data_IF_524795867300
#
_entry.id   IF_524795867300
#
_cell.length_a   1.000
_cell.length_b   1.000
_cell.length_c   1.000
_cell.angle_alpha   90.00
_cell.angle_beta   90.00
_cell.angle_gamma   90.00
#
_symmetry.space_group_name_H-M   'P 1'
#
loop_
_entity.id
_entity.type
_entity.pdbx_description
1 polymer ?
#
# COMPACT_ATOMS: atom_id res chain seq x y z
N UNK A 1 -12.63 -24.51 -15.57
CA UNK A 1 -12.32 -25.22 -14.36
C UNK A 1 -13.06 -24.80 -13.24
N UNK A 2 -14.18 -24.44 -13.36
CA UNK A 2 -15.03 -23.72 -12.16
C UNK A 2 -16.21 -24.20 -11.64
N UNK A 3 -17.01 -25.52 -12.53
CA UNK A 3 -17.74 -26.07 -13.03
C UNK A 3 -18.01 -27.78 -11.74
N UNK A 4 -17.41 -27.78 -11.23
CA UNK A 4 -17.28 -29.05 -10.58
C UNK A 4 -17.36 -29.03 -8.95
N UNK A 5 -17.44 -27.48 -8.57
CA UNK A 5 -17.57 -27.40 -7.43
C UNK A 5 -19.09 -27.03 -6.57
N UNK A 6 -19.77 -26.58 -7.47
CA UNK A 6 -21.20 -26.61 -7.32
C UNK A 6 -22.55 -28.01 -7.44
N UNK A 7 -22.33 -29.24 -7.98
CA UNK A 7 -22.86 -30.57 -7.96
C UNK A 7 -22.86 -31.42 -6.92
N UNK A 8 -21.89 -30.79 -5.91
CA UNK A 8 -22.28 -31.47 -4.67
C UNK A 8 -22.80 -30.78 -3.34
N UNK A 9 -23.01 -29.69 -3.24
CA UNK A 9 -23.63 -29.22 -2.08
C UNK A 9 -25.72 -29.23 -2.35
N UNK A 10 -25.45 -29.84 -3.90
CA UNK A 10 -27.26 -29.77 -4.32
C UNK A 10 -28.15 -31.59 -4.00
N UNK A 11 -27.28 -32.46 -3.42
CA UNK A 11 -27.43 -33.45 -3.49
C UNK A 11 -27.73 -33.74 -1.68
N UNK A 12 -27.45 -32.86 -0.71
CA UNK A 12 -27.74 -33.11 0.39
C UNK A 12 -28.73 -32.47 1.16
N UNK A 13 -29.49 -31.56 0.63
CA UNK A 13 -30.46 -31.04 0.69
C UNK A 13 -32.01 -31.75 0.07
N UNK A 14 -31.96 -32.59 -0.45
CA UNK A 14 -33.50 -33.32 -1.14
C UNK A 14 -33.51 -34.74 -0.21
N UNK A 15 -32.95 -34.99 0.75
CA UNK A 15 -33.54 -36.41 1.26
C UNK A 15 -33.91 -35.42 3.05
N UNK A 16 -34.69 -34.89 3.29
CA UNK A 16 -35.03 -34.40 4.30
C UNK A 16 -36.74 -33.67 4.57
N UNK A 17 -37.18 -33.91 3.12
CA UNK A 17 -38.68 -34.13 3.51
C UNK A 17 -39.27 -35.92 2.58
N UNK A 18 -39.36 -36.25 2.84
CA UNK A 18 -41.01 -36.92 3.27
C UNK A 18 -41.12 -38.10 4.35
N UNK A 19 -42.41 -38.68 4.73
CA UNK A 19 -42.77 -39.24 5.44
C UNK A 19 -42.70 -38.49 6.94
N UNK A 20 -43.96 -38.03 7.20
CA UNK A 20 -44.76 -38.49 8.50
C UNK A 20 -45.64 -39.52 8.03
N UNK A 21 -45.35 -40.24 8.93
CA UNK A 21 -46.83 -41.39 9.56
C UNK A 21 -45.97 -42.84 9.16
N UNK A 22 -45.80 -43.76 10.37
CA UNK A 22 -45.66 -44.66 10.69
C UNK A 22 -45.61 -45.40 12.24
N UNK A 23 -46.67 -45.53 13.24
CA UNK A 23 -46.06 -46.23 14.17
C UNK A 23 -45.84 -47.11 14.25
N UNK A 24 -44.48 -47.38 14.90
CA UNK A 24 -43.92 -48.79 15.55
C UNK A 24 -43.03 -48.54 16.45
N UNK A 25 -43.07 -49.27 17.85
CA UNK A 25 -42.83 -48.97 19.01
C UNK A 25 -41.46 -49.70 19.11
N UNK A 26 -40.26 -48.15 19.32
CA UNK A 26 -39.28 -48.73 19.41
C UNK A 26 -38.59 -49.00 20.61
N UNK A 27 -38.20 -50.26 21.54
CA UNK A 27 -38.36 -51.23 22.73
C UNK A 27 -36.53 -50.74 22.18
N UNK A 28 -36.02 -50.00 23.40
CA UNK A 28 -35.14 -49.75 23.41
C UNK A 28 -34.07 -50.64 24.61
N UNK A 29 -33.68 -51.45 23.85
CA UNK A 29 -32.85 -52.79 24.56
C UNK A 29 -31.75 -51.78 25.14
N UNK A 30 -31.96 -51.02 26.20
CA UNK A 30 -30.75 -50.69 27.25
C UNK A 30 -30.27 -51.98 27.87
N UNK A 31 -28.52 -51.68 27.08
CA UNK A 31 -27.53 -53.05 27.47
C UNK A 31 -26.72 -52.37 29.14
N UNK A 32 -27.86 -53.28 30.05
CA UNK A 32 -27.03 -53.22 31.24
C UNK A 32 -25.60 -53.25 31.51
N UNK A 33 -24.67 -52.19 31.31
CA UNK A 33 -23.43 -52.78 30.95
C UNK A 33 -22.95 -52.72 32.78
N UNK A 34 -22.53 -53.28 33.86
CA UNK A 34 -22.37 -53.66 35.20
C UNK A 34 -21.07 -52.29 35.51
N UNK A 35 -22.25 -51.88 36.64
CA UNK A 35 -20.89 -51.23 37.33
C UNK A 35 -19.24 -51.21 37.59
N UNK A 36 -18.39 -50.14 37.06
CA UNK A 36 -16.75 -50.30 37.24
C UNK A 36 -17.18 -51.05 38.87
N UNK A 37 -16.59 -51.86 39.55
CA UNK A 37 -15.76 -52.71 40.81
C UNK A 37 -14.86 -51.68 41.39
N UNK A 38 -15.07 -51.01 42.21
CA UNK A 38 -14.13 -50.03 42.87
C UNK A 38 -13.60 -50.97 43.67
N UNK A 39 -12.02 -51.49 43.25
CA UNK A 39 -10.82 -51.80 43.73
C UNK A 39 -10.26 -50.86 44.41
N UNK A 40 -10.55 -50.90 46.21
CA UNK A 40 -10.04 -50.07 47.13
C UNK A 40 -8.89 -49.63 47.40
N UNK A 41 -7.87 -49.72 46.24
CA UNK A 41 -6.41 -48.76 46.41
C UNK A 41 -6.28 -47.65 47.00
N UNK A 42 -6.29 -46.73 47.87
CA UNK A 42 -6.56 -45.39 48.32
C UNK A 42 -4.74 -44.94 47.08
N UNK A 43 -4.23 -44.91 46.90
CA UNK A 43 -3.31 -43.90 46.49
C UNK A 43 -2.63 -43.70 44.60
N UNK A 44 -3.33 -44.66 43.71
CA UNK A 44 -3.28 -44.35 42.37
C UNK A 44 -4.35 -44.25 41.88
N UNK A 45 -5.08 -42.85 42.10
CA UNK A 45 -5.98 -42.56 40.89
C UNK A 45 -5.26 -41.34 40.15
N UNK A 46 -5.31 -42.83 38.60
CA UNK A 46 -4.47 -41.92 37.89
C UNK A 46 -4.82 -40.55 37.20
N UNK A 47 -4.91 -39.76 35.82
CA UNK A 47 -4.79 -38.50 35.62
C UNK A 47 -6.22 -38.82 35.13
N UNK A 48 -7.36 -37.76 35.71
CA UNK A 48 -8.86 -38.09 35.88
C UNK A 48 -9.38 -38.19 34.70
N UNK A 49 -10.36 -39.13 34.96
CA UNK A 49 -10.95 -39.22 32.89
C UNK A 49 -11.53 -38.87 32.65
N UNK A 50 -11.39 -38.10 32.13
CA UNK A 50 -11.78 -36.89 31.21
C UNK A 50 -13.45 -36.98 30.25
N UNK A 51 -14.40 -36.78 31.28
CA UNK A 51 -15.83 -37.54 30.70
C UNK A 51 -16.12 -36.86 29.56
N UNK A 52 -15.60 -37.70 28.26
CA UNK A 52 -16.22 -36.54 26.67
C UNK A 52 -17.21 -35.83 27.10
N UNK A 53 -17.28 -34.32 26.87
CA UNK A 53 -18.34 -33.36 27.00
C UNK A 53 -19.03 -33.37 26.30
N UNK A 54 -20.32 -33.81 27.17
CA UNK A 54 -21.78 -34.08 26.18
C UNK A 54 -22.25 -32.85 26.14
N UNK A 55 -22.20 -31.52 26.12
CA UNK A 55 -22.48 -30.71 25.86
C UNK A 55 -21.46 -29.35 24.77
N UNK A 56 -21.74 -28.99 23.60
CA UNK A 56 -21.35 -27.83 22.87
C UNK A 56 -20.62 -26.15 23.57
N UNK A 57 -19.24 -26.51 23.89
CA UNK A 57 -19.09 -25.40 24.90
C UNK A 57 -18.77 -24.29 23.98
N UNK A 58 -19.48 -23.17 23.71
CA UNK A 58 -19.22 -22.13 23.07
C UNK A 58 -18.57 -21.42 23.35
N UNK A 59 -17.89 -21.09 24.62
CA UNK A 59 -16.44 -20.74 25.03
C UNK A 59 -15.29 -21.32 24.54
N UNK A 60 -15.00 -22.54 24.02
CA UNK A 60 -14.23 -23.22 23.42
C UNK A 60 -14.16 -23.03 22.34
N UNK A 61 -15.31 -23.40 21.67
CA UNK A 61 -15.52 -23.16 20.55
C UNK A 61 -14.53 -22.21 19.79
N UNK A 62 -15.36 -20.73 19.85
CA UNK A 62 -14.68 -19.18 19.68
C UNK A 62 -12.84 -19.23 20.19
N UNK A 63 -12.76 -20.09 21.09
CA UNK A 63 -11.06 -19.99 21.33
C UNK A 63 -10.68 -20.46 20.37
N UNK A 64 -11.04 -22.23 19.88
CA UNK A 64 -10.67 -22.65 18.42
C UNK A 64 -10.99 -21.76 17.25
N UNK A 65 -11.99 -21.29 17.11
CA UNK A 65 -11.82 -20.39 16.20
C UNK A 65 -11.07 -19.30 16.05
N UNK A 66 -10.36 -18.67 17.21
CA UNK A 66 -9.45 -17.79 17.60
C UNK A 66 -8.42 -18.22 16.80
N UNK A 67 -8.13 -19.84 17.75
CA UNK A 67 -6.84 -20.55 17.21
C UNK A 67 -6.59 -20.61 15.94
N UNK A 68 -7.33 -21.29 14.98
CA UNK A 68 -7.59 -21.42 14.14
C UNK A 68 -6.95 -20.04 12.86
N UNK A 69 -7.90 -19.42 13.07
CA UNK A 69 -7.33 -17.88 12.68
C UNK A 69 -6.13 -17.27 12.12
N UNK A 70 -5.75 -17.59 13.60
CA UNK A 70 -4.13 -17.40 13.64
C UNK A 70 -2.61 -18.24 13.43
N UNK A 71 -3.34 -19.51 13.10
CA UNK A 71 -2.61 -20.39 12.73
C UNK A 71 -2.64 -20.21 11.37
N UNK A 72 -4.19 -19.75 10.43
CA UNK A 72 -4.17 -19.50 8.78
C UNK A 72 -3.25 -18.01 8.82
N UNK A 73 -3.34 -17.25 9.40
CA UNK A 73 -2.30 -16.09 9.25
C UNK A 73 -1.08 -15.96 9.77
N UNK A 74 -0.54 -17.21 10.19
CA UNK A 74 0.77 -17.37 10.26
C UNK A 74 1.47 -18.15 9.22
N UNK A 75 0.27 -19.50 8.64
CA UNK A 75 0.94 -20.15 7.52
C UNK A 75 0.77 -18.90 6.25
N UNK A 76 0.06 -18.03 6.49
CA UNK A 76 0.15 -17.03 5.00
C UNK A 76 1.08 -16.10 4.81
N UNK A 77 1.72 -15.75 6.53
CA UNK A 77 2.68 -15.05 6.28
C UNK A 77 3.77 -15.46 6.24
N UNK A 78 3.99 -17.29 6.15
CA UNK A 78 4.93 -17.75 6.33
C UNK A 78 5.10 -18.37 4.55
N UNK A 79 3.84 -18.52 3.97
CA UNK A 79 4.21 -18.61 2.72
C UNK A 79 4.55 -17.24 1.88
N UNK A 80 4.42 -16.20 2.48
CA UNK A 80 4.64 -14.81 1.78
C UNK A 80 6.21 -14.57 1.75
N UNK A 81 6.79 -14.83 2.77
CA UNK A 81 7.92 -14.58 3.40
C UNK A 81 9.03 -15.89 2.90
N UNK A 82 8.14 -16.77 2.22
CA UNK A 82 8.70 -17.78 1.63
C UNK A 82 9.25 -17.06 0.15
N UNK A 83 8.29 -16.94 -0.65
CA UNK A 83 8.09 -16.13 -1.70
C UNK A 83 8.86 -14.77 -1.95
N UNK A 84 9.08 -14.47 -1.26
CA UNK A 84 9.47 -12.78 -0.66
C UNK A 84 11.22 -13.18 -0.52
N UNK A 85 11.57 -13.98 -0.40
CA UNK A 85 13.04 -14.33 0.30
C UNK A 85 14.30 -14.02 -0.56
N UNK A 86 15.11 -13.01 0.13
CA UNK A 86 16.22 -12.39 -0.25
C UNK A 86 17.14 -14.02 -0.95
N UNK A 87 17.60 -13.72 -2.13
CA UNK A 87 18.28 -14.47 -3.10
C UNK A 87 19.72 -14.85 -2.29
N UNK A 88 20.46 -15.91 -2.20
CA UNK A 88 21.56 -16.07 -1.64
C UNK A 88 23.04 -14.77 -2.31
N UNK A 89 23.59 -14.64 -0.93
CA UNK A 89 24.54 -13.63 -1.08
C UNK A 89 25.43 -14.79 -2.69
N UNK A 90 26.61 -13.69 -3.13
CA UNK A 90 27.16 -14.39 -5.10
C UNK A 90 27.19 -15.94 -4.50
N UNK A 91 26.67 -16.99 -4.87
CA UNK A 91 26.84 -18.20 -5.06
C UNK A 91 26.53 -19.19 -3.55
N UNK A 92 26.20 -17.95 -2.61
CA UNK A 92 26.50 -18.89 -1.18
C UNK A 92 25.36 -20.09 -0.97
N UNK A 93 25.66 -21.34 -0.82
CA UNK A 93 24.88 -22.41 -0.35
C UNK A 93 24.60 -22.13 1.45
N UNK A 94 23.48 -23.02 2.24
CA UNK A 94 23.55 -23.37 3.16
C UNK A 94 24.69 -23.19 4.12
N UNK A 95 25.64 -24.04 3.89
CA UNK A 95 26.71 -24.44 4.24
C UNK A 95 27.69 -22.98 4.39
N UNK A 96 28.07 -22.47 3.37
CA UNK A 96 28.79 -21.08 3.15
C UNK A 96 27.85 -20.14 4.67
N UNK A 97 26.98 -19.91 4.68
CA UNK A 97 26.06 -19.03 5.44
C UNK A 97 26.51 -19.73 6.56
N UNK A 98 26.33 -21.01 7.19
CA UNK A 98 26.82 -21.32 8.43
C UNK A 98 27.90 -21.49 8.91
N UNK A 99 29.37 -21.63 7.86
CA UNK A 99 30.45 -21.27 7.88
C UNK A 99 30.79 -20.10 8.37
N UNK A 100 30.28 -19.31 7.74
CA UNK A 100 30.65 -17.60 8.08
C UNK A 100 30.30 -16.92 9.43
N UNK A 101 29.40 -17.83 9.80
CA UNK A 101 28.38 -17.38 10.96
C UNK A 101 29.38 -17.38 12.05
N UNK A 102 29.72 -18.70 12.07
CA UNK A 102 31.07 -19.82 13.08
C UNK A 102 30.17 -20.41 13.66
N UNK A 103 28.86 -21.06 13.46
CA UNK A 103 28.01 -21.93 14.10
C UNK A 103 28.89 -23.38 14.69
N UNK A 104 29.88 -23.28 14.60
CA UNK A 104 30.90 -24.59 15.29
C UNK A 104 30.40 -25.89 14.56
N UNK A 105 30.96 -26.88 15.34
CA UNK A 105 30.59 -28.67 14.78
C UNK A 105 29.21 -28.73 14.61
N UNK A 106 29.40 -29.67 13.65
CA UNK A 106 27.69 -29.70 12.77
C UNK A 106 27.16 -28.77 11.86
N UNK A 107 27.88 -28.22 11.05
CA UNK A 107 27.06 -26.93 10.07
C UNK A 107 26.59 -28.22 8.67
N UNK A 108 27.33 -29.26 8.56
CA UNK A 108 27.24 -30.15 7.35
C UNK A 108 25.32 -30.70 8.11
N UNK A 109 25.61 -31.30 9.04
CA UNK A 109 24.12 -31.94 9.22
C UNK A 109 22.78 -30.70 9.58
N UNK A 110 23.37 -29.74 9.98
CA UNK A 110 22.51 -28.78 10.07
C UNK A 110 21.83 -28.18 8.45
N UNK A 111 23.20 -27.49 7.42
CA UNK A 111 22.62 -27.72 6.18
C UNK A 111 21.64 -28.36 5.17
N UNK A 112 21.81 -29.96 6.08
CA UNK A 112 21.10 -31.25 5.38
C UNK A 112 19.79 -31.43 5.63
N UNK A 113 19.40 -30.45 6.83
CA UNK A 113 18.28 -30.72 7.35
C UNK A 113 16.94 -29.83 6.61
N UNK A 114 17.65 -28.82 5.54
CA UNK A 114 16.63 -27.46 4.52
C UNK A 114 16.55 -28.11 3.48
N UNK A 115 15.70 -27.84 2.99
CA UNK A 115 15.54 -28.57 1.45
C UNK A 115 16.11 -27.62 0.99
N UNK A 116 15.80 -26.05 1.01
CA UNK A 116 16.28 -25.31 -0.04
C UNK A 116 16.90 -23.79 0.75
N UNK A 117 17.15 -23.04 0.31
CA UNK A 117 17.74 -21.97 1.03
C UNK A 117 16.58 -20.98 1.37
N UNK A 118 15.53 -21.05 0.51
CA UNK A 118 14.41 -19.95 0.62
C UNK A 118 13.91 -20.47 2.15
N UNK A 119 13.39 -21.84 2.21
CA UNK A 119 13.34 -22.38 3.54
C UNK A 119 14.17 -22.12 5.02
N UNK A 120 15.23 -22.25 4.54
CA UNK A 120 16.42 -21.69 5.71
C UNK A 120 16.65 -20.10 5.74
N UNK A 121 16.21 -19.20 5.32
CA UNK A 121 15.94 -17.75 5.29
C UNK A 121 14.49 -17.18 6.01
N UNK A 122 13.63 -17.74 5.18
CA UNK A 122 12.32 -18.02 5.89
C UNK A 122 12.09 -18.60 7.10
N UNK A 123 13.05 -18.98 7.84
CA UNK A 123 13.14 -20.14 9.12
C UNK A 123 12.33 -19.27 10.27
N UNK A 124 11.30 -20.00 10.79
CA UNK A 124 10.67 -19.09 12.55
C UNK A 124 11.81 -19.87 13.23
N UNK A 125 11.91 -18.72 14.53
CA UNK A 125 12.54 -19.84 16.05
C UNK A 125 12.30 -20.68 16.10
N UNK A 126 10.02 -21.13 16.04
CA UNK A 126 9.75 -22.38 16.38
C UNK A 126 10.28 -23.33 15.33
N UNK A 127 10.36 -23.38 13.83
CA UNK A 127 10.98 -24.15 13.14
C UNK A 127 12.37 -24.84 13.62
N UNK A 128 13.44 -23.85 13.96
CA UNK A 128 14.45 -23.78 14.33
C UNK A 128 14.69 -25.04 15.62
N UNK A 129 13.70 -24.57 16.84
CA UNK A 129 13.74 -25.45 17.63
C UNK A 129 13.11 -26.62 17.55
N UNK A 130 12.17 -27.18 16.65
CA UNK A 130 11.64 -28.27 16.08
C UNK A 130 12.96 -29.45 15.54
N UNK A 131 13.98 -28.49 14.59
CA UNK A 131 14.76 -29.15 14.56
C UNK A 131 15.70 -29.70 15.53
N UNK A 132 16.19 -31.50 15.76
CA UNK A 132 17.06 -31.58 16.83
C UNK A 132 18.53 -31.76 16.34
N UNK A 133 18.87 -31.44 15.26
CA UNK A 133 20.23 -31.13 14.76
C UNK A 133 20.91 -30.27 15.61
N UNK A 134 20.39 -29.13 15.99
CA UNK A 134 21.11 -28.04 16.62
C UNK A 134 20.85 -27.88 18.30
N UNK A 135 21.82 -27.38 18.49
CA UNK A 135 21.99 -26.88 20.25
C UNK A 135 21.31 -25.44 19.93
N UNK A 136 20.63 -25.16 21.40
CA UNK A 136 20.09 -24.04 21.69
C UNK A 136 21.10 -22.63 21.74
N UNK A 137 22.11 -22.67 21.53
CA UNK A 137 22.88 -21.81 21.41
C UNK A 137 23.08 -21.39 19.42
N UNK A 138 23.28 -22.53 18.96
CA UNK A 138 23.16 -22.49 17.45
C UNK A 138 21.87 -22.02 16.82
N UNK A 139 21.01 -22.41 17.32
CA UNK A 139 19.57 -21.96 17.06
C UNK A 139 19.17 -20.38 17.51
N UNK A 140 19.96 -19.88 18.04
CA UNK A 140 19.61 -18.59 18.79
C UNK A 140 20.58 -17.98 17.64
N UNK A 141 21.96 -18.08 17.47
CA UNK A 141 22.70 -17.42 16.80
C UNK A 141 22.56 -17.18 15.21
N UNK A 142 21.97 -18.77 14.28
CA UNK A 142 21.53 -18.83 12.93
C UNK A 142 19.95 -17.75 12.78
N UNK A 143 19.47 -18.11 13.88
CA UNK A 143 18.08 -17.25 13.91
C UNK A 143 18.44 -15.50 14.02
N UNK A 144 19.80 -15.54 14.54
CA UNK A 144 20.21 -13.69 14.67
C UNK A 144 20.67 -13.36 13.49
N UNK A 145 21.32 -14.37 13.05
CA UNK A 145 22.14 -13.81 11.20
C UNK A 145 20.92 -13.76 10.29
N UNK A 146 20.06 -14.51 10.24
CA UNK A 146 19.06 -15.02 9.11
C UNK A 146 18.40 -13.06 8.94
N UNK A 147 18.21 -13.26 10.68
CA UNK A 147 17.31 -11.50 10.73
C UNK A 147 18.37 -10.29 10.39
N UNK A 148 19.28 -10.38 11.06
CA UNK A 148 20.67 -9.46 10.04
C UNK A 148 20.79 -10.00 8.42
N UNK A 149 20.34 -10.64 8.38
CA UNK A 149 20.88 -10.73 6.56
C UNK A 149 19.55 -10.38 5.71
N UNK A 150 18.19 -10.35 6.57
CA UNK A 150 17.04 -10.22 6.10
C UNK A 150 16.94 -8.74 5.86
N UNK A 151 17.24 -7.81 6.78
CA UNK A 151 17.33 -6.56 7.20
C UNK A 151 18.61 -5.62 6.27
N UNK A 152 19.57 -6.58 5.41
CA UNK A 152 20.83 -6.40 4.82
C UNK A 152 22.12 -5.84 5.48
N UNK A 153 21.95 -5.87 6.63
CA UNK A 153 23.16 -5.44 7.76
C UNK A 153 24.20 -6.50 7.70
N UNK A 154 23.90 -8.11 6.81
CA UNK A 154 24.52 -8.87 7.09
C UNK A 154 24.77 -9.79 5.84
N UNK A 155 25.80 -9.77 4.75
CA UNK A 155 27.44 -9.77 5.89
C UNK A 155 27.85 -8.50 5.06
N UNK A 156 27.41 -7.66 4.29
CA UNK A 156 28.19 -6.58 4.17
C UNK A 156 27.28 -5.36 4.31
N UNK A 157 28.34 -4.80 5.24
CA UNK A 157 27.44 -3.15 5.73
C UNK A 157 27.47 -2.43 4.82
N UNK A 158 26.46 -2.42 4.02
CA UNK A 158 26.04 -1.39 2.96
C UNK A 158 25.29 -0.56 3.53
N UNK A 159 25.50 1.11 3.97
CA UNK A 159 24.68 1.56 5.24
C UNK A 159 23.74 1.83 3.78
N UNK A 160 23.73 2.13 2.19
CA UNK A 160 23.05 2.42 1.49
C UNK A 160 21.74 1.49 1.00
N UNK A 161 22.41 0.10 1.43
CA UNK A 161 21.07 -1.26 0.67
C UNK A 161 20.46 -0.92 2.05
N UNK A 162 19.94 -0.83 2.93
CA UNK A 162 19.07 -0.60 4.63
C UNK A 162 18.58 0.56 3.89
N UNK A 163 18.49 1.63 3.31
CA UNK A 163 18.15 2.63 2.30
C UNK A 163 17.22 2.34 1.41
N UNK A 164 18.17 1.21 1.20
CA UNK A 164 17.61 1.33 -0.38
C UNK A 164 16.11 -0.36 0.09
N UNK A 165 16.44 -1.03 0.84
CA UNK A 165 14.88 -1.81 1.02
C UNK A 165 14.13 -0.91 1.08
N UNK A 166 13.79 0.25 2.23
CA UNK A 166 13.02 0.87 2.27
C UNK A 166 11.89 1.59 1.21
N UNK A 167 13.13 2.04 0.06
CA UNK A 167 12.27 2.28 -1.09
C UNK A 167 11.67 1.62 -1.94
N UNK A 168 10.36 2.12 -2.17
CA UNK A 168 9.48 1.69 -3.22
C UNK A 168 10.07 1.13 -4.27
N UNK A 169 10.02 0.20 -5.18
CA UNK A 169 10.63 -0.48 -6.52
C UNK A 169 10.10 1.39 -7.45
N UNK A 170 11.69 1.23 -8.64
CA UNK A 170 11.02 2.68 -9.28
C UNK A 170 9.14 2.06 -9.91
N UNK A 171 8.75 3.14 -10.45
CA UNK A 171 7.59 3.19 -11.01
C UNK A 171 8.25 2.94 -12.74
N UNK A 172 7.09 1.68 -13.31
CA UNK A 172 7.90 1.58 -14.58
C UNK A 172 8.18 2.57 -15.37
N UNK A 173 7.33 3.39 -15.48
CA UNK A 173 7.73 4.94 -16.35
C UNK A 173 8.35 6.07 -15.68
N UNK A 174 8.86 5.67 -14.41
CA UNK A 174 9.54 6.81 -13.90
C UNK A 174 10.87 7.52 -15.16
N UNK A 175 10.83 8.72 -15.27
CA UNK A 175 11.78 9.30 -16.17
C UNK A 175 11.94 9.26 -17.62
N UNK A 176 10.95 8.37 -17.92
CA UNK A 176 10.81 8.31 -19.74
C UNK A 176 10.41 9.66 -19.73
N UNK A 177 10.90 9.68 -21.04
CA UNK A 177 10.29 10.98 -22.32
C UNK A 177 8.39 10.96 -22.28
N UNK A 178 7.74 11.88 -22.37
CA UNK A 178 6.18 12.04 -22.91
C UNK A 178 5.99 11.75 -24.33
N UNK A 179 5.28 11.03 -24.76
CA UNK A 179 4.57 10.53 -25.73
C UNK A 179 3.19 10.93 -26.29
N UNK A 180 3.34 11.31 -27.31
CA UNK A 180 1.68 11.72 -27.68
C UNK A 180 0.33 10.79 -26.88
N UNK A 181 0.57 9.28 -26.77
CA UNK A 181 -0.07 8.10 -26.55
C UNK A 181 -0.11 8.20 -25.25
N UNK A 182 0.37 8.90 -24.31
CA UNK A 182 0.77 8.93 -23.08
C UNK A 182 0.04 10.34 -22.83
N UNK A 183 -0.23 11.25 -23.43
CA UNK A 183 -0.53 12.41 -23.17
C UNK A 183 -1.87 12.38 -23.33
N UNK A 184 -2.50 11.91 -24.57
CA UNK A 184 -3.60 11.96 -25.01
C UNK A 184 -4.25 10.53 -23.61
N UNK A 185 -3.67 9.48 -23.19
CA UNK A 185 -4.33 8.64 -22.02
C UNK A 185 -4.33 9.39 -20.92
N UNK A 186 -3.70 10.71 -20.32
CA UNK A 186 -3.38 11.73 -19.37
C UNK A 186 -4.61 12.35 -19.39
N UNK A 187 -5.09 12.80 -20.60
CA UNK A 187 -6.46 13.53 -20.57
C UNK A 187 -7.69 12.54 -20.48
N UNK A 188 -7.46 11.51 -20.75
CA UNK A 188 -8.89 10.28 -20.67
C UNK A 188 -8.62 10.46 -18.89
N UNK A 189 -7.53 10.29 -18.28
CA UNK A 189 -7.91 9.70 -16.53
C UNK A 189 -7.66 11.17 -16.47
N UNK A 190 -7.35 11.69 -16.44
CA UNK A 190 -8.06 13.46 -16.14
C UNK A 190 -9.26 13.95 -16.20
N UNK A 191 -10.27 13.28 -17.30
CA UNK A 191 -11.37 13.75 -17.62
C UNK A 191 -12.72 12.12 -16.51
N UNK A 192 -11.96 11.07 -16.65
CA UNK A 192 -12.10 10.06 -15.97
C UNK A 192 -12.68 10.24 -14.04
N UNK A 193 -11.22 10.65 -13.46
CA UNK A 193 -10.76 11.07 -11.89
C UNK A 193 -11.57 12.15 -11.53
N UNK A 194 -11.60 13.37 -12.61
CA UNK A 194 -11.97 14.58 -12.52
C UNK A 194 -10.55 15.34 -11.71
N UNK A 195 -9.97 16.13 -12.82
CA UNK A 195 -8.64 16.54 -12.35
C UNK A 195 -9.12 18.25 -11.23
N UNK A 196 -10.44 18.21 -10.83
CA UNK A 196 -10.23 19.41 -10.04
C UNK A 196 -11.29 19.06 -8.61
N UNK A 197 -11.19 18.21 -8.85
CA UNK A 197 -12.07 17.14 -7.54
C UNK A 197 -10.95 16.50 -6.92
N UNK A 198 -10.50 16.86 -5.63
CA UNK A 198 -10.06 15.97 -4.63
C UNK A 198 -8.48 15.84 -4.62
N UNK A 199 -7.90 14.63 -4.60
CA UNK A 199 -6.31 14.85 -4.79
C UNK A 199 -6.29 13.28 -6.00
N UNK A 200 -6.76 14.01 -7.44
CA UNK A 200 -6.69 12.67 -8.89
C UNK A 200 -5.61 12.59 -8.85
N UNK A 201 -4.05 12.68 -8.70
CA UNK A 201 -3.20 12.93 -9.28
C UNK A 201 -2.61 11.69 -8.56
N UNK A 202 -3.21 10.98 -7.34
CA UNK A 202 -2.29 9.54 -7.04
C UNK A 202 -2.84 8.32 -7.76
N UNK A 203 -3.75 8.76 -8.29
CA UNK A 203 -4.66 7.57 -8.89
C UNK A 203 -4.30 7.19 -10.21
N UNK A 204 -4.35 8.68 -11.36
CA UNK A 204 -3.64 9.23 -12.11
C UNK A 204 -2.43 8.09 -12.84
N UNK A 205 -1.11 9.17 -11.55
CA UNK A 205 -0.03 8.59 -11.44
C UNK A 205 0.63 7.08 -11.25
N UNK A 206 -0.71 6.33 -10.53
CA UNK A 206 -0.58 4.95 -10.29
C UNK A 206 -0.62 4.42 -11.59
N UNK A 207 -1.87 4.83 -12.37
CA UNK A 207 -2.24 4.09 -13.73
C UNK A 207 -1.38 4.05 -15.02
N UNK A 208 -0.74 5.57 -14.95
CA UNK A 208 0.54 5.85 -15.79
C UNK A 208 1.78 5.33 -14.99
N UNK A 209 1.72 4.99 -14.29
CA UNK A 209 3.20 4.68 -13.38
C UNK A 209 4.09 5.58 -13.46
N UNK A 210 4.10 6.53 -13.13
CA UNK A 210 4.53 8.00 -12.86
C UNK A 210 5.02 8.69 -12.18
N UNK A 211 5.78 9.59 -11.73
CA UNK A 211 5.44 10.32 -10.39
C UNK A 211 4.63 11.26 -10.36
N UNK A 212 3.86 11.64 -9.17
CA UNK A 212 2.56 12.54 -8.97
C UNK A 212 3.00 14.01 -9.19
N UNK A 213 4.53 14.47 -9.23
CA UNK A 213 4.67 15.62 -9.61
C UNK A 213 5.08 15.76 -11.47
N UNK A 214 5.43 14.39 -12.19
CA UNK A 214 5.96 14.77 -13.58
C UNK A 214 4.32 14.61 -13.92
N UNK A 215 3.50 13.84 -13.70
CA UNK A 215 1.93 13.82 -13.98
C UNK A 215 1.94 15.21 -13.98
N UNK A 216 1.48 15.65 -12.88
CA UNK A 216 0.55 17.14 -12.34
C UNK A 216 1.50 18.41 -13.80
N UNK A 217 2.69 18.44 -13.85
CA UNK A 217 3.34 19.30 -14.12
C UNK A 217 2.90 19.11 -15.79
N UNK A 218 2.83 18.08 -16.80
CA UNK A 218 2.40 17.46 -18.05
C UNK A 218 1.29 17.83 -17.71
N UNK A 219 0.26 18.02 -17.05
CA UNK A 219 -1.24 18.30 -17.46
C UNK A 219 -1.64 19.74 -17.37
N UNK A 220 -0.82 20.48 -16.60
CA UNK A 220 -0.82 22.02 -16.16
C UNK A 220 -0.09 22.65 -17.95
N UNK A 221 0.72 21.89 -18.30
CA UNK A 221 1.49 22.42 -19.90
C UNK A 221 0.51 22.10 -20.98
N UNK A 222 -0.20 20.88 -20.93
CA UNK A 222 -1.04 20.71 -21.97
C UNK A 222 -2.51 21.31 -21.69
N UNK A 223 -3.23 21.15 -21.14
CA UNK A 223 -3.98 21.40 -20.58
C UNK A 223 -4.58 22.98 -19.74
N UNK A 224 -4.07 23.45 -18.59
CA UNK A 224 -4.03 24.57 -17.97
C UNK A 224 -3.74 25.80 -18.67
N UNK A 225 -2.30 25.19 -18.79
CA UNK A 225 -1.44 27.10 -19.89
C UNK A 225 -2.84 27.25 -20.85
N UNK A 226 -2.87 26.18 -22.10
CA UNK A 226 -3.54 26.59 -23.11
C UNK A 226 -5.10 27.24 -22.85
N UNK A 227 -5.48 26.10 -21.66
CA UNK A 227 -6.97 27.02 -21.33
C UNK A 227 -6.67 28.49 -20.68
N UNK A 228 -6.12 29.01 -20.27
CA UNK A 228 -5.74 29.95 -19.37
C UNK A 228 -4.71 31.32 -20.17
N UNK A 229 -3.99 30.95 -21.59
CA UNK A 229 -4.05 32.19 -22.94
C UNK A 229 -4.84 32.33 -23.36
N UNK A 230 -6.23 31.06 -23.40
CA UNK A 230 -7.26 31.62 -24.20
C UNK A 230 -8.52 32.45 -23.63
N UNK A 231 -8.14 32.71 -22.31
CA UNK A 231 -8.53 33.71 -21.13
C UNK A 231 -8.34 35.35 -21.48
N UNK A 232 -9.36 35.73 -22.19
CA UNK A 232 -8.72 37.46 -21.23
C UNK A 232 -9.04 37.74 -20.44
N UNK A 233 -7.78 38.74 -20.03
CA UNK A 233 -7.78 38.83 -18.59
C UNK A 233 -8.83 40.41 -18.74
N UNK A 234 -9.22 40.85 -18.38
CA UNK A 234 -9.41 42.30 -17.69
C UNK A 234 -8.73 42.13 -16.94
N UNK A 235 -7.43 42.41 -16.44
CA UNK A 235 -6.59 43.49 -15.71
C UNK A 235 -7.06 44.92 -16.14
N UNK A 236 -8.56 44.90 -16.47
CA UNK A 236 -9.11 46.43 -16.19
C UNK A 236 -8.30 46.72 -14.61
N UNK A 237 -7.35 47.97 -14.68
CA UNK A 237 -7.21 48.23 -13.25
C UNK A 237 -8.22 49.03 -13.03
N UNK A 238 -9.10 48.42 -12.44
CA UNK A 238 -10.69 48.63 -11.92
C UNK A 238 -10.08 48.61 -10.49
N UNK A 239 -9.93 49.88 -10.02
CA UNK A 239 -9.84 50.08 -8.37
C UNK A 239 -9.65 49.50 -7.48
N UNK A 240 -9.08 48.27 -6.98
CA UNK A 240 -8.65 47.01 -6.27
C UNK A 240 -8.04 47.52 -5.39
N UNK A 241 -8.71 49.01 -4.76
CA UNK A 241 -8.59 49.35 -3.47
C UNK A 241 -8.17 48.50 -1.91
N UNK A 242 -8.89 47.15 -2.39
CA UNK A 242 -9.06 46.00 -1.88
C UNK A 242 -8.19 44.51 -2.22
N UNK A 243 -7.15 43.91 -1.42
CA UNK A 243 -6.76 42.97 -2.19
C UNK A 243 -7.45 41.47 -2.71
N UNK A 244 -8.89 41.61 -1.88
CA UNK A 244 -10.20 40.50 -2.00
C UNK A 244 -10.09 40.41 -3.12
N UNK A 245 -10.57 41.28 -3.85
CA UNK A 245 -11.10 41.40 -5.01
C UNK A 245 -10.67 40.51 -6.63
N UNK A 246 -9.06 40.67 -6.15
CA UNK A 246 -8.29 40.31 -7.16
C UNK A 246 -8.15 38.26 -6.83
N UNK A 247 -8.49 38.00 -5.92
CA UNK A 247 -8.76 36.33 -5.84
C UNK A 247 -9.82 35.65 -6.05
N UNK A 248 -10.77 36.79 -7.01
CA UNK A 248 -12.09 36.19 -7.26
C UNK A 248 -11.70 35.51 -9.02
N UNK A 249 -11.40 36.77 -9.89
CA UNK A 249 -11.12 36.17 -10.57
C UNK A 249 -9.62 35.46 -11.05
N UNK A 250 -8.59 35.67 -10.41
CA UNK A 250 -7.61 34.57 -10.53
C UNK A 250 -7.86 33.71 -9.56
N UNK A 251 -8.62 32.70 -9.61
CA UNK A 251 -8.69 31.37 -8.39
C UNK A 251 -7.14 30.82 -8.59
N UNK A 252 -6.42 31.26 -7.21
CA UNK A 252 -5.24 30.94 -7.11
C UNK A 252 -5.36 29.34 -7.43
N UNK A 253 -5.19 29.20 -8.51
CA UNK A 253 -4.17 28.02 -8.87
C UNK A 253 -3.85 27.58 -8.16
N UNK A 254 -3.43 25.86 -7.61
CA UNK A 254 -3.12 25.67 -6.37
C UNK A 254 -1.38 26.40 -5.93
N UNK A 255 -1.63 26.12 -4.72
CA UNK A 255 -0.97 27.83 -4.14
C UNK A 255 0.49 27.79 -4.51
N UNK A 256 1.58 26.87 -4.99
CA UNK A 256 2.39 27.23 -5.46
C UNK A 256 2.26 28.16 -7.01
N UNK A 257 1.73 27.82 -7.80
CA UNK A 257 1.62 28.68 -8.96
C UNK A 257 1.38 30.14 -8.86
N UNK A 258 2.15 30.93 -8.74
CA UNK A 258 2.48 32.71 -9.10
C UNK A 258 2.09 32.54 -10.46
N UNK A 259 1.22 32.73 -11.19
CA UNK A 259 1.23 32.97 -12.54
C UNK A 259 1.06 34.99 -11.97
N UNK A 260 2.62 35.09 -12.73
CA UNK A 260 2.49 36.54 -12.92
C UNK A 260 1.87 37.12 -14.22
N UNK A 261 0.84 37.79 -14.08
CA UNK A 261 0.61 38.44 -15.27
C UNK A 261 1.43 39.24 -15.81
N UNK A 262 1.30 38.78 -17.03
CA UNK A 262 2.96 39.10 -17.93
C UNK A 262 1.93 39.23 -19.20
N UNK A 263 2.12 40.30 -20.28
CA UNK A 263 1.43 39.75 -21.91
C UNK A 263 2.03 38.76 -22.57
N UNK A 264 3.54 38.24 -22.32
CA UNK A 264 3.94 36.65 -22.55
C UNK A 264 2.75 35.82 -22.39
N UNK A 265 1.77 36.04 -20.95
CA UNK A 265 1.05 34.87 -20.39
C UNK A 265 -0.67 34.83 -20.71
N UNK A 266 -0.60 36.11 -20.69
CA UNK A 266 -2.16 36.93 -20.96
C UNK A 266 -2.43 38.02 -22.10
N UNK A 267 -3.03 37.75 -22.97
CA UNK A 267 -3.42 39.48 -23.91
C UNK A 267 -4.04 40.05 -23.14
N UNK A 268 -3.45 40.98 -22.93
CA UNK A 268 -4.92 42.83 -22.27
C UNK A 268 -5.38 42.44 -22.91
N UNK A 269 -7.05 42.88 -22.23
CA UNK A 269 -8.58 43.19 -22.97
C UNK A 269 -8.01 44.60 -23.39
N UNK A 270 -8.62 44.93 -24.58
CA UNK A 270 -8.55 46.36 -25.11
C UNK A 270 -9.13 47.72 -24.30
N UNK A 271 -8.97 47.96 -23.94
CA UNK A 271 -9.23 49.43 -22.92
C UNK A 271 -9.89 50.45 -23.92
N UNK A 272 -11.25 50.17 -23.41
CA UNK A 272 -11.96 51.33 -24.15
C UNK A 272 -12.14 52.38 -23.79
N UNK A 273 -11.45 53.36 -23.94
CA UNK A 273 -12.58 54.46 -23.35
C UNK A 273 -12.77 55.66 -24.32
N UNK A 274 -14.54 55.65 -24.29
CA UNK A 274 -14.97 56.12 -25.09
C UNK A 274 -15.04 56.38 -26.68
N UNK A 275 -15.33 56.53 -27.40
CA UNK A 275 -15.71 56.20 -29.16
C UNK A 275 -14.42 56.53 -29.47
N UNK A 276 -13.52 56.94 -29.79
CA UNK A 276 -12.59 57.39 -30.46
C UNK A 276 -11.16 56.49 -29.81
N UNK A 277 -10.74 55.35 -31.06
CA UNK A 277 -9.50 54.55 -30.62
C UNK A 277 -8.22 55.07 -30.53
N UNK A 278 -7.99 55.94 -29.32
CA UNK A 278 -6.78 56.27 -28.65
C UNK A 278 -6.55 55.85 -27.43
N UNK A 279 -5.41 55.25 -26.89
CA UNK A 279 -5.38 55.26 -25.45
C UNK A 279 -4.31 56.51 -25.12
N UNK A 280 -4.69 57.08 -24.60
CA UNK A 280 -4.18 58.51 -24.31
C UNK A 280 -2.89 57.83 -23.11
N UNK A 281 -1.73 58.77 -23.69
CA UNK A 281 -0.60 58.09 -22.67
C UNK A 281 -0.65 58.34 -20.95
N UNK A 282 -0.13 57.59 -20.68
CA UNK A 282 -0.02 57.76 -19.25
C UNK A 282 -0.08 58.92 -18.38
N UNK A 283 0.92 60.16 -19.03
CA UNK A 283 1.23 60.89 -18.40
C UNK A 283 -0.39 62.11 -18.29
N UNK A 284 -1.31 61.94 -19.07
CA UNK A 284 -2.71 62.63 -19.29
C UNK A 284 -4.11 61.89 -18.67
N UNK A 285 -3.55 60.53 -17.63
CA UNK A 285 -4.73 59.79 -16.39
C UNK A 285 -4.46 59.98 -15.49
N UNK A 286 -3.08 60.56 -14.98
CA UNK A 286 -2.98 60.58 -13.49
C UNK A 286 -3.20 62.01 -13.27
N UNK A 287 -3.53 61.69 -12.09
CA UNK A 287 -3.82 62.98 -11.42
C UNK A 287 -3.24 63.81 -10.53
N UNK A 288 -3.17 65.11 -10.38
CA UNK A 288 -2.00 66.31 -10.21
C UNK A 288 -1.33 65.73 -8.73
N UNK A 289 -2.03 65.05 -7.66
CA UNK A 289 -2.07 64.61 -6.36
C UNK A 289 -1.00 63.29 -6.43
N UNK A 290 -1.11 62.38 -7.80
CA UNK A 290 -0.63 61.61 -7.57
C UNK A 290 0.97 61.69 -8.52
N UNK A 291 1.09 62.71 -9.33
CA UNK A 291 1.99 63.38 -9.80
C UNK A 291 3.65 63.94 -8.71
N UNK A 292 3.02 64.81 -7.74
CA UNK A 292 3.69 65.06 -6.62
C UNK A 292 4.23 63.46 -5.75
N UNK A 293 4.06 62.49 -5.60
CA UNK A 293 4.39 61.13 -4.73
C UNK A 293 4.92 60.09 -5.71
N UNK A 294 4.85 60.46 -7.09
CA UNK A 294 5.65 59.10 -7.57
C UNK A 294 7.03 59.72 -8.22
N UNK A 295 7.70 58.38 -8.24
CA UNK A 295 9.39 58.77 -8.60
C UNK A 295 9.19 59.03 -9.88
N UNK A 296 9.78 59.76 -10.69
CA UNK A 296 10.00 60.21 -11.73
C UNK A 296 10.97 58.88 -12.59
N UNK A 297 11.66 58.47 -11.96
CA UNK A 297 12.52 57.27 -12.92
C UNK A 297 11.81 55.99 -13.14
N UNK A 298 10.93 55.72 -12.77
CA UNK A 298 10.20 54.40 -13.05
C UNK A 298 9.26 54.52 -14.37
N UNK A 299 9.25 55.76 -15.22
CA UNK A 299 8.35 56.13 -16.05
C UNK A 299 9.08 56.93 -17.60
N UNK A 300 10.35 56.55 -16.86
CA UNK A 300 11.56 56.93 -18.40
C UNK A 300 11.67 55.64 -18.97
N UNK A 301 10.82 55.56 -20.16
CA UNK A 301 11.46 54.22 -21.01
C UNK A 301 12.40 55.46 -22.15
N UNK A 302 13.60 54.37 -21.69
CA UNK A 302 14.41 55.12 -22.64
C UNK A 302 14.48 54.12 -23.83
#
# INVERSE_FOLDING_TARGET
MIHTLYSTLRTASSLFRDSCINNRSIICRSIYTSGVRYDGSPEDLGPPIKKPRKYFDMKTFRQFLKQQKTHEIETEKRAIAKAHAKSPPDGWEILDFLKAINVGDGAEVIAESFNSWNEFISSTLEELYSNTSMTNKQRRTVFKYITLYNHGLWPNENKLDYVNTFQAPPLKHEGEPWNEESDAKLLELAEYYDADFGDPWIYISWEMQRTIEDVQDRYIEIFTKPKNRDKECDISITRSHKPLLMNRKFKIDPPFLYIIPSEENFPLSAIYVNDENTVPKAEHIFSDKFKRYRNDSCFKIE
#
